data_IF_947220369478
#
_entry.id   IF_947220369478
#
_cell.length_a   1.000
_cell.length_b   1.000
_cell.length_c   1.000
_cell.angle_alpha   90.00
_cell.angle_beta   90.00
_cell.angle_gamma   90.00
#
_symmetry.space_group_name_H-M   'P 1'
#
loop_
_entity.id
_entity.type
_entity.pdbx_description
1 polymer ?
#
# COMPACT_ATOMS: atom_id res chain seq x y z
N UNK A 1 -0.75 30.95 -29.89
CA UNK A 1 -1.32 29.96 -28.75
C UNK A 1 0.05 28.28 -29.12
N UNK A 2 1.19 28.77 -28.79
CA UNK A 2 2.06 28.26 -29.09
C UNK A 2 3.11 28.43 -27.46
N UNK A 3 2.98 27.95 -26.44
CA UNK A 3 4.31 27.47 -25.32
C UNK A 3 3.44 27.19 -23.92
N UNK A 4 2.95 25.72 -24.02
CA UNK A 4 2.39 24.70 -22.72
C UNK A 4 3.17 23.31 -22.98
N UNK A 5 3.66 23.21 -24.12
CA UNK A 5 3.79 21.84 -24.42
C UNK A 5 5.33 21.60 -24.49
N UNK A 6 6.13 22.47 -24.89
CA UNK A 6 7.55 21.94 -24.38
C UNK A 6 8.34 22.39 -22.66
N UNK A 7 7.91 22.63 -22.04
CA UNK A 7 7.94 23.12 -20.54
C UNK A 7 7.80 21.60 -19.38
N UNK A 8 6.44 21.10 -19.72
CA UNK A 8 6.42 19.57 -18.71
C UNK A 8 7.31 18.44 -19.06
N UNK A 9 8.52 18.24 -20.51
CA UNK A 9 9.03 17.15 -20.50
C UNK A 9 10.43 17.75 -19.71
N UNK A 10 10.88 19.05 -19.78
CA UNK A 10 11.94 19.05 -18.66
C UNK A 10 12.03 18.95 -17.31
N UNK A 11 10.60 18.99 -16.40
CA UNK A 11 10.30 18.48 -15.14
C UNK A 11 10.43 17.39 -14.93
N UNK A 12 9.61 16.30 -16.16
CA UNK A 12 10.05 14.55 -15.87
C UNK A 12 11.41 14.31 -16.16
N UNK A 13 12.09 15.07 -16.62
CA UNK A 13 13.71 14.71 -16.73
C UNK A 13 14.40 15.48 -15.63
N UNK A 14 13.93 15.67 -14.85
CA UNK A 14 14.16 16.76 -14.01
C UNK A 14 14.36 15.74 -13.01
N UNK A 15 12.60 14.97 -12.37
CA UNK A 15 12.79 14.04 -11.69
C UNK A 15 12.79 12.92 -11.87
N UNK A 16 13.15 12.45 -12.32
CA UNK A 16 14.33 11.07 -13.25
C UNK A 16 15.12 11.18 -12.80
N UNK A 17 16.03 12.25 -13.19
CA UNK A 17 17.16 12.69 -12.60
C UNK A 17 17.54 12.49 -10.87
N UNK A 18 16.75 13.09 -10.25
CA UNK A 18 16.86 12.82 -9.00
C UNK A 18 16.11 11.55 -8.49
N UNK A 19 15.13 10.62 -8.77
CA UNK A 19 14.77 9.16 -8.29
C UNK A 19 15.82 8.74 -8.85
N UNK A 20 16.96 8.64 -9.85
CA UNK A 20 18.07 8.04 -10.01
C UNK A 20 18.65 8.05 -8.74
N UNK A 21 19.18 9.44 -8.51
CA UNK A 21 19.96 9.89 -7.09
C UNK A 21 19.77 9.06 -5.97
N UNK A 22 18.10 8.73 -5.65
CA UNK A 22 17.80 8.23 -4.82
C UNK A 22 16.52 8.29 -4.20
N UNK A 23 16.17 9.93 -4.33
CA UNK A 23 15.15 10.71 -4.12
C UNK A 23 13.80 10.09 -3.97
N UNK A 24 13.08 9.75 -2.83
CA UNK A 24 11.86 9.19 -2.75
C UNK A 24 10.99 10.13 -3.25
N UNK A 25 10.68 10.97 -2.96
CA UNK A 25 9.50 11.88 -3.33
C UNK A 25 9.62 12.33 -4.81
N UNK A 26 10.67 12.33 -5.54
CA UNK A 26 10.58 12.45 -6.76
C UNK A 26 9.99 10.98 -7.51
N UNK A 27 10.95 9.88 -7.05
CA UNK A 27 9.91 8.53 -6.98
C UNK A 27 8.60 8.54 -7.50
N UNK A 28 8.14 8.80 -6.20
CA UNK A 28 6.57 9.46 -6.03
C UNK A 28 6.37 10.17 -7.15
N UNK A 29 6.90 11.38 -7.56
CA UNK A 29 6.36 12.41 -8.59
C UNK A 29 6.64 11.66 -9.80
N UNK A 30 7.47 10.68 -10.41
CA UNK A 30 7.39 10.00 -11.40
C UNK A 30 6.73 8.99 -11.74
N UNK A 31 6.14 8.02 -10.57
CA UNK A 31 5.03 7.07 -10.30
C UNK A 31 3.46 7.71 -10.95
N UNK A 32 3.92 8.68 -10.05
CA UNK A 32 2.49 9.90 -10.63
C UNK A 32 2.11 10.22 -11.63
N UNK A 33 3.20 10.18 -12.64
CA UNK A 33 3.59 10.89 -13.70
C UNK A 33 2.88 9.36 -14.60
N UNK A 34 3.28 8.68 -14.65
CA UNK A 34 2.84 7.20 -15.49
C UNK A 34 1.56 7.19 -14.81
N UNK A 35 1.09 7.25 -13.73
CA UNK A 35 -0.40 7.17 -13.44
C UNK A 35 -1.51 8.03 -13.58
N UNK A 36 -0.89 8.92 -14.16
CA UNK A 36 -1.68 10.07 -14.71
C UNK A 36 -1.81 10.15 -15.91
N UNK A 37 -0.82 9.75 -16.44
CA UNK A 37 -0.58 9.95 -18.09
C UNK A 37 -0.22 11.74 -18.32
N UNK A 38 0.17 12.35 -17.61
CA UNK A 38 1.09 13.83 -17.45
C UNK A 38 2.62 13.68 -17.69
N UNK A 39 3.17 15.08 -17.88
CA UNK A 39 4.96 15.07 -17.53
C UNK A 39 5.26 14.46 -19.16
N UNK A 40 4.91 14.71 -19.97
CA UNK A 40 4.84 14.33 -20.96
C UNK A 40 5.02 12.82 -21.45
N UNK A 41 4.57 12.16 -20.83
CA UNK A 41 4.25 10.72 -20.89
C UNK A 41 2.73 10.07 -20.56
N UNK A 42 2.53 9.10 -21.74
CA UNK A 42 1.38 8.35 -21.55
C UNK A 42 1.12 7.88 -20.19
N UNK A 43 -0.26 7.68 -20.02
CA UNK A 43 -0.81 6.75 -18.53
C UNK A 43 -0.13 5.22 -18.76
N UNK A 44 0.38 4.74 -17.78
CA UNK A 44 0.83 3.10 -17.44
C UNK A 44 1.22 2.38 -16.08
N UNK A 45 0.08 2.48 -15.84
CA UNK A 45 0.12 1.58 -14.39
C UNK A 45 1.33 0.60 -13.91
N UNK A 46 2.25 -0.03 -15.01
CA UNK A 46 2.66 -0.87 -14.96
C UNK A 46 4.49 -0.05 -14.59
N UNK A 47 4.54 0.90 -15.37
CA UNK A 47 5.68 1.87 -14.60
C UNK A 47 5.77 2.53 -13.38
N UNK A 48 4.19 3.02 -13.02
CA UNK A 48 3.72 3.88 -11.78
C UNK A 48 4.06 2.80 -10.72
N UNK A 49 3.97 1.71 -10.82
CA UNK A 49 3.96 0.65 -9.32
C UNK A 49 5.88 0.44 -10.02
N UNK A 50 6.79 0.43 -10.63
CA UNK A 50 8.17 0.10 -10.86
C UNK A 50 8.76 1.68 -9.97
N UNK A 51 8.36 2.61 -10.45
CA UNK A 51 8.59 3.63 -9.01
C UNK A 51 7.91 3.56 -7.77
N UNK A 52 6.88 3.36 -7.83
CA UNK A 52 6.21 3.67 -5.83
C UNK A 52 7.22 2.31 -5.42
N UNK A 53 7.61 0.74 -5.91
CA UNK A 53 7.83 0.09 -5.51
C UNK A 53 9.64 0.36 -5.39
N UNK A 54 9.96 1.12 -5.84
CA UNK A 54 11.72 1.81 -5.42
C UNK A 54 11.48 2.52 -4.21
N UNK A 55 10.25 3.60 -4.13
CA UNK A 55 9.89 4.31 -2.80
C UNK A 55 9.44 3.29 -2.19
N UNK A 56 9.04 2.23 -1.86
CA UNK A 56 8.40 1.29 -0.82
C UNK A 56 9.78 0.61 -0.29
N UNK A 57 10.56 0.14 -1.01
CA UNK A 57 11.71 -0.19 -0.53
C UNK A 57 12.74 0.64 0.16
N UNK A 58 12.42 1.81 0.44
CA UNK A 58 12.38 2.52 1.34
C UNK A 58 11.75 3.59 2.59
N UNK A 59 10.79 2.48 2.52
CA UNK A 59 9.82 2.85 3.38
C UNK A 59 9.09 4.19 3.39
N UNK A 60 8.54 4.25 2.51
CA UNK A 60 8.21 5.57 2.40
C UNK A 60 6.71 5.80 2.26
N UNK A 61 5.97 6.52 2.89
CA UNK A 61 4.66 6.21 3.27
C UNK A 61 3.58 6.51 2.25
N UNK A 62 4.11 7.82 1.32
CA UNK A 62 3.05 7.96 0.30
C UNK A 62 3.25 6.98 -0.89
N UNK A 63 4.85 5.97 -1.08
CA UNK A 63 4.50 4.43 -1.39
C UNK A 63 3.47 3.80 -1.17
N UNK A 64 3.49 3.46 0.08
CA UNK A 64 2.67 2.56 0.53
C UNK A 64 1.28 3.04 0.27
N UNK A 65 0.42 4.32 0.35
CA UNK A 65 -1.06 4.96 -0.17
C UNK A 65 -0.60 4.64 -1.39
N UNK A 66 0.24 4.98 -1.88
CA UNK A 66 0.06 4.77 -4.33
C UNK A 66 0.04 3.80 -4.11
N UNK A 67 0.36 2.77 -3.68
CA UNK A 67 0.22 0.76 -4.12
C UNK A 67 -1.14 0.75 -2.87
N UNK A 68 -1.27 0.79 -2.00
CA UNK A 68 -2.67 0.86 -1.37
C UNK A 68 -3.87 1.25 -2.41
N UNK A 69 -3.90 2.26 -3.32
CA UNK A 69 -4.47 2.59 -3.81
C UNK A 69 -5.04 1.61 -5.49
N UNK A 70 -3.47 1.36 -5.80
CA UNK A 70 -3.47 0.31 -7.07
C UNK A 70 -4.41 -0.62 -6.96
N UNK A 71 -3.81 -1.47 -5.55
CA UNK A 71 -4.51 -2.36 -5.00
C UNK A 71 -6.57 -2.19 -4.62
N UNK A 72 -6.29 -1.66 -3.89
CA UNK A 72 -7.82 -0.83 -3.82
C UNK A 72 -8.79 -0.88 -5.25
N UNK A 73 -8.06 -0.24 -6.36
CA UNK A 73 -8.40 0.13 -7.49
C UNK A 73 -8.64 -0.83 -8.48
N UNK A 74 -7.73 -2.18 -8.81
CA UNK A 74 -6.71 -2.92 -9.79
C UNK A 74 -6.74 -2.18 -10.63
N UNK A 75 -5.54 -1.65 -9.98
CA UNK A 75 -4.92 -0.54 -11.49
C UNK A 75 -3.30 -1.05 -11.82
N UNK A 76 -3.23 -2.12 -13.00
CA UNK A 76 -1.99 -2.94 -13.31
C UNK A 76 -1.65 -3.97 -11.89
N UNK A 77 -2.32 -4.02 -10.94
CA UNK A 77 -2.50 -5.42 -10.23
C UNK A 77 -4.00 -5.97 -10.12
N UNK A 78 -4.32 -6.99 -9.54
CA UNK A 78 -5.13 -7.26 -9.23
C UNK A 78 -5.84 -6.76 -7.81
N UNK A 79 -6.95 -6.65 -8.46
CA UNK A 79 -7.86 -5.86 -7.26
C UNK A 79 -7.85 -6.71 -6.32
N UNK A 80 -7.30 -5.64 -4.79
CA UNK A 80 -7.37 -6.63 -3.59
C UNK A 80 -7.43 -5.44 -2.55
N UNK A 81 -9.10 -5.19 -1.80
CA UNK A 81 -9.22 -4.46 -0.79
C UNK A 81 -8.13 -4.80 0.21
N UNK A 82 -8.47 -5.84 0.93
CA UNK A 82 -7.36 -6.66 2.04
C UNK A 82 -6.01 -6.28 2.02
N UNK A 83 -5.33 -6.15 0.99
CA UNK A 83 -3.90 -5.39 0.77
C UNK A 83 -3.61 -4.23 0.67
N UNK A 84 -4.82 -3.49 0.13
CA UNK A 84 -5.15 -2.34 0.15
C UNK A 84 -5.03 -1.36 1.54
N UNK A 85 -5.97 -2.46 2.56
CA UNK A 85 -6.06 -1.71 3.69
C UNK A 85 -5.15 -1.67 4.79
N UNK A 86 -4.23 -2.95 4.30
CA UNK A 86 -3.05 -3.40 5.40
C UNK A 86 -2.01 -2.04 4.75
N UNK A 87 -1.61 -2.22 3.69
CA UNK A 87 -0.69 -1.12 3.42
C UNK A 87 -1.46 0.22 3.88
N UNK A 88 -2.70 0.74 3.81
CA UNK A 88 -2.65 1.88 4.81
C UNK A 88 -2.67 2.23 5.94
N UNK A 89 -3.06 1.02 6.73
CA UNK A 89 -2.89 0.74 8.31
C UNK A 89 -1.48 0.64 8.32
N UNK A 90 -0.45 -0.20 8.13
CA UNK A 90 0.77 0.49 8.28
C UNK A 90 1.42 1.51 8.00
N UNK A 91 1.23 2.69 6.93
CA UNK A 91 1.83 3.89 7.25
C UNK A 91 1.16 4.57 9.02
N UNK A 92 0.14 4.29 9.58
CA UNK A 92 -0.40 4.31 10.63
C UNK A 92 0.50 4.33 11.97
N UNK A 93 0.87 2.56 11.21
CA UNK A 93 1.52 2.06 13.05
C UNK A 93 2.85 2.45 13.00
N UNK A 94 3.59 2.27 11.68
CA UNK A 94 4.71 3.03 11.53
C UNK A 94 5.43 4.23 11.63
N UNK A 95 4.08 5.32 11.43
CA UNK A 95 4.15 6.82 11.37
C UNK A 95 4.97 6.91 10.35
N UNK A 96 4.66 6.33 9.11
CA UNK A 96 5.28 7.05 8.21
C UNK A 96 4.88 8.19 7.52
N UNK A 97 5.13 9.32 6.67
CA UNK A 97 5.61 10.23 6.55
C UNK A 97 4.97 11.33 7.20
N UNK A 98 4.35 12.34 6.40
CA UNK A 98 3.62 13.91 7.25
C UNK A 98 2.77 13.66 7.97
N UNK A 99 1.80 14.63 8.11
CA UNK A 99 0.42 14.67 8.60
C UNK A 99 0.02 14.70 7.06
N UNK A 100 0.13 15.04 5.84
CA UNK A 100 -0.81 14.63 5.30
C UNK A 100 -0.50 13.09 4.26
N UNK A 101 0.27 12.49 4.80
CA UNK A 101 0.66 11.16 4.10
C UNK A 101 -0.10 10.47 5.06
N UNK A 102 -0.86 10.28 6.54
CA UNK A 102 -1.51 10.02 7.41
C UNK A 102 -2.45 10.21 7.24
N UNK A 103 -2.97 11.79 6.74
CA UNK A 103 -4.68 11.90 6.44
C UNK A 103 -5.04 11.33 5.32
N UNK A 104 -4.39 11.01 4.19
CA UNK A 104 -4.69 10.31 2.99
C UNK A 104 -4.90 8.68 3.57
N UNK A 105 -4.02 8.24 3.93
CA UNK A 105 -3.85 6.94 4.32
C UNK A 105 -5.68 6.33 5.31
N UNK A 106 -5.37 7.49 6.61
CA UNK A 106 -6.69 7.47 7.49
C UNK A 106 -8.11 7.51 6.53
N UNK A 107 -8.10 8.74 5.52
CA UNK A 107 -9.47 8.31 4.82
C UNK A 107 -9.63 7.42 3.96
N UNK A 108 -8.77 6.50 3.53
CA UNK A 108 -8.28 5.77 2.43
C UNK A 108 -8.69 4.44 3.69
N UNK A 109 -8.16 4.29 4.81
CA UNK A 109 -9.14 3.20 5.84
C UNK A 109 -10.33 3.32 6.25
N UNK A 110 -10.91 4.62 6.74
CA UNK A 110 -12.33 4.83 6.90
C UNK A 110 -12.83 4.33 5.62
N UNK A 111 -12.78 4.47 4.69
CA UNK A 111 -13.89 4.54 3.12
C UNK A 111 -13.59 2.80 2.97
N UNK A 112 -12.14 1.76 3.15
CA UNK A 112 -12.45 0.72 3.19
C UNK A 112 -13.01 -0.11 4.25
N UNK A 113 -12.55 0.63 5.44
CA UNK A 113 -13.84 0.18 6.76
C UNK A 113 -15.02 -0.42 6.46
N UNK A 114 -15.89 0.61 6.05
CA UNK A 114 -17.23 0.96 5.90
C UNK A 114 -17.56 -0.08 4.51
N UNK A 115 -16.44 -0.60 3.58
CA UNK A 115 -16.96 -1.66 2.41
C UNK A 115 -16.33 -2.85 2.70
N UNK A 116 -15.44 -3.41 3.89
CA UNK A 116 -15.18 -4.65 3.71
C UNK A 116 -16.04 -5.24 4.80
N UNK A 117 -16.61 -6.76 4.55
CA UNK A 117 -17.43 -7.68 5.62
C UNK A 117 -16.51 -7.54 6.96
N UNK A 118 -17.20 -8.25 8.21
CA UNK A 118 -16.30 -8.01 9.68
C UNK A 118 -15.00 -9.25 9.20
N UNK A 119 -15.56 -10.32 8.21
CA UNK A 119 -14.92 -11.05 8.18
C UNK A 119 -13.14 -10.89 6.84
N UNK A 120 -13.64 -10.14 6.11
CA UNK A 120 -12.58 -9.32 5.95
C UNK A 120 -11.35 -8.69 6.31
N UNK A 121 -11.99 -8.10 7.09
CA UNK A 121 -10.76 -7.26 8.07
C UNK A 121 -10.26 -8.55 9.01
N UNK A 122 -10.38 -9.51 9.29
CA UNK A 122 -9.80 -10.10 10.38
C UNK A 122 -9.22 -11.19 9.30
N UNK A 123 -9.51 -11.45 8.55
CA UNK A 123 -8.34 -12.03 7.23
C UNK A 123 -7.28 -11.06 6.67
N UNK A 124 -7.62 -9.92 6.67
CA UNK A 124 -6.64 -8.84 6.36
C UNK A 124 -5.57 -8.35 7.46
N UNK A 125 -6.50 -8.36 8.67
CA UNK A 125 -5.52 -8.16 9.80
C UNK A 125 -4.58 -9.50 10.44
N UNK A 126 -4.86 -10.80 9.66
CA UNK A 126 -3.91 -12.35 10.02
C UNK A 126 -3.02 -11.93 9.07
N UNK A 127 -2.74 -11.32 7.84
CA UNK A 127 -1.74 -11.41 7.70
C UNK A 127 -0.39 -11.00 8.08
N UNK A 128 0.69 -11.62 7.50
CA UNK A 128 2.25 -10.64 8.41
C UNK A 128 2.65 -9.89 6.91
N UNK A 129 3.27 -9.02 7.74
CA UNK A 129 4.06 -8.11 6.69
C UNK A 129 5.08 -8.74 5.91
N UNK A 130 5.80 -10.18 5.89
CA UNK A 130 6.69 -10.58 5.40
C UNK A 130 5.68 -10.81 3.84
N UNK A 131 4.28 -11.23 4.29
CA UNK A 131 3.10 -11.92 3.36
C UNK A 131 2.64 -11.04 2.30
N UNK A 132 2.28 -9.37 2.99
CA UNK A 132 1.96 -8.45 1.91
C UNK A 132 3.15 -7.77 1.20
N UNK A 133 4.09 -7.64 1.85
CA UNK A 133 5.52 -7.47 0.73
C UNK A 133 5.58 -8.61 0.16
N UNK A 134 5.70 -9.79 0.14
CA UNK A 134 5.61 -10.52 -0.92
C UNK A 134 4.46 -10.35 -2.62
N UNK A 135 3.57 -10.17 -1.50
CA UNK A 135 2.22 -10.01 -2.31
C UNK A 135 2.49 -7.97 -3.03
N UNK A 136 2.93 -7.44 -2.90
CA UNK A 136 3.13 -6.16 -3.28
C UNK A 136 4.55 -6.56 -4.17
N UNK A 137 6.02 -6.64 -4.01
CA UNK A 137 6.85 -6.97 -5.03
C UNK A 137 6.93 -8.07 -5.89
N UNK A 138 5.86 -9.13 -5.69
CA UNK A 138 5.52 -9.85 -6.98
C UNK A 138 4.47 -8.83 -7.81
N UNK A 139 3.47 -7.97 -7.62
CA UNK A 139 2.26 -7.80 -8.47
C UNK A 139 1.26 -8.73 -8.19
N UNK A 140 0.97 -9.61 -6.85
CA UNK A 140 0.66 -11.08 -7.29
C UNK A 140 0.68 -12.09 -8.30
N UNK A 141 1.67 -11.56 -8.99
CA UNK A 141 1.89 -12.26 -10.19
C UNK A 141 2.89 -13.38 -9.22
N UNK A 142 2.75 -14.59 -9.36
CA UNK A 142 3.79 -16.02 -9.44
C UNK A 142 4.70 -16.14 -7.62
N UNK A 143 3.32 -15.93 -7.12
CA UNK A 143 3.29 -16.14 -6.04
C UNK A 143 4.27 -17.26 -5.03
N UNK A 144 5.01 -17.45 -4.52
CA UNK A 144 5.60 -18.82 -3.39
C UNK A 144 5.74 -18.33 -2.24
N UNK A 145 4.47 -18.34 -1.45
CA UNK A 145 4.14 -18.40 -0.29
C UNK A 145 4.97 -19.39 0.51
N UNK A 146 5.75 -19.32 1.63
CA UNK A 146 6.42 -19.83 2.14
C UNK A 146 5.72 -19.91 3.67
N UNK A 147 5.78 -21.59 4.10
CA UNK A 147 4.64 -21.80 4.97
C UNK A 147 5.11 -20.90 6.31
N UNK A 148 6.02 -20.65 6.78
CA UNK A 148 6.48 -19.60 7.62
C UNK A 148 6.02 -18.31 7.33
N UNK A 149 5.13 -17.65 6.23
CA UNK A 149 4.92 -16.01 6.09
C UNK A 149 3.08 -16.32 6.59
N UNK A 150 2.68 -16.85 6.23
CA UNK A 150 1.05 -17.49 6.91
C UNK A 150 0.79 -17.28 8.05
N UNK A 151 0.20 -16.46 9.04
CA UNK A 151 -0.95 -16.71 10.69
C UNK A 151 -0.62 -18.47 10.40
N UNK A 152 -0.17 -18.83 11.79
CA UNK A 152 -0.43 -20.33 11.93
C UNK A 152 -1.00 -19.79 13.52
N UNK A 153 -0.96 -21.32 13.79
CA UNK A 153 -1.11 -21.31 15.82
C UNK A 153 0.32 -20.94 16.51
N UNK A 154 1.55 -20.98 15.81
CA UNK A 154 2.41 -20.92 16.41
C UNK A 154 2.93 -19.32 16.01
N UNK A 155 2.32 -18.24 14.86
CA UNK A 155 2.37 -17.16 14.58
C UNK A 155 1.41 -16.68 14.63
N UNK A 156 0.79 -16.36 15.81
CA UNK A 156 -1.00 -15.46 15.77
C UNK A 156 -0.60 -14.24 16.38
N UNK A 157 -0.92 -13.38 15.07
CA UNK A 157 -0.32 -11.88 15.14
C UNK A 157 -1.52 -11.25 16.19
N UNK A 158 -2.59 -11.87 15.94
CA UNK A 158 -4.17 -10.91 17.03
C UNK A 158 -3.11 -10.66 18.42
N UNK A 159 -2.41 -11.63 19.44
CA UNK A 159 -2.33 -11.38 20.10
C UNK A 159 -0.57 -10.48 20.79
N UNK A 160 0.54 -10.21 20.20
CA UNK A 160 1.62 -9.99 20.33
C UNK A 160 2.32 -8.97 20.08
N UNK A 161 1.19 -8.02 19.52
CA UNK A 161 1.71 -6.53 18.75
C UNK A 161 1.24 -5.42 19.31
N UNK A 162 0.52 -5.39 20.63
CA UNK A 162 0.88 -4.46 21.66
C UNK A 162 -0.52 -3.16 20.78
N UNK A 163 -0.53 -3.62 19.80
CA UNK A 163 -1.80 -2.99 18.72
C UNK A 163 -3.40 -2.37 19.04
N UNK A 164 -3.48 -2.79 20.13
CA UNK A 164 -4.87 -2.11 20.38
C UNK A 164 -5.19 -2.10 22.39
N UNK A 165 -5.45 -0.92 22.59
CA UNK A 165 -5.97 -0.66 24.17
C UNK A 165 -7.12 -1.84 24.29
N UNK A 166 -6.99 -2.53 25.55
CA UNK A 166 -8.24 -3.51 25.54
C UNK A 166 -9.65 -3.01 25.94
N UNK A 167 -9.86 -1.58 25.88
CA UNK A 167 -10.98 -0.66 25.70
C UNK A 167 -11.44 -0.77 24.30
N UNK A 168 -10.82 -0.67 22.96
CA UNK A 168 -10.95 -0.89 21.91
C UNK A 168 -11.44 -2.20 21.53
N UNK A 169 -11.04 -2.99 22.04
CA UNK A 169 -11.35 -4.77 22.06
C UNK A 169 -12.73 -4.99 23.04
N UNK A 170 -13.48 -4.31 23.50
CA UNK A 170 -14.35 -4.40 24.75
C UNK A 170 -15.55 -3.86 23.68
N UNK A 171 -15.95 -3.18 22.54
CA UNK A 171 -17.29 -2.45 21.48
C UNK A 171 -16.83 -4.42 20.26
N UNK A 172 -16.17 -4.75 19.92
CA UNK A 172 -15.94 -5.74 18.89
C UNK A 172 -16.40 -7.29 19.64
N UNK A 173 -17.62 -7.24 19.30
CA UNK A 173 -18.12 -8.67 19.64
C UNK A 173 -17.83 -9.57 18.23
N UNK A 174 -16.61 -10.49 18.62
CA UNK A 174 -16.42 -11.11 17.65
C UNK A 174 -16.08 -12.72 18.40
N UNK A 175 -16.73 -13.57 18.09
CA UNK A 175 -16.63 -14.79 18.63
C UNK A 175 -16.30 -15.84 17.73
N UNK A 176 -14.87 -16.10 17.59
CA UNK A 176 -14.10 -16.30 16.40
C UNK A 176 -14.47 -17.85 16.53
N UNK A 177 -14.46 -19.04 15.17
CA UNK A 177 -15.02 -20.33 15.57
C UNK A 177 -14.21 -21.28 16.45
N UNK A 178 -14.22 -21.95 17.40
CA UNK A 178 -13.72 -23.38 17.85
C UNK A 178 -12.47 -24.07 16.88
N UNK A 179 -11.64 -24.60 17.10
CA UNK A 179 -10.83 -25.42 16.33
C UNK A 179 -10.93 -26.77 15.54
N UNK A 180 -11.30 -27.46 14.73
CA UNK A 180 -11.43 -28.55 14.27
C UNK A 180 -11.61 -29.41 12.71
N UNK A 181 -10.26 -30.46 12.11
CA UNK A 181 -9.86 -31.03 12.73
C UNK A 181 -8.28 -30.91 12.29
#
# INVERSE_FOLDING_TARGET
MASLRADTSDDFTKYEAMAEKGDTRAMITIGLYYHQGNGGVSKDYEKAMDWYLKAYAKWNGDAFNNIGVMYRDGLGVPKSKKVAYLLFLIVHMEGLGDDATQIRAGRNLSQLAEELSESDHKEALSYTFPYVDQIVKSRSQNMKIGKGVLPSKENIRFKDNGWWLDSERKGLQFDPPAPWN
#
